data_IF_923747216688
#
_entry.id   IF_923747216688
#
_cell.length_a   1.000
_cell.length_b   1.000
_cell.length_c   1.000
_cell.angle_alpha   90.00
_cell.angle_beta   90.00
_cell.angle_gamma   90.00
#
_symmetry.space_group_name_H-M   'P 1'
#
loop_
_entity.id
_entity.type
_entity.pdbx_description
1 polymer ?
#
# COMPACT_ATOMS: atom_id res chain seq x y z
N UNK A 1 -32.22 -36.50 36.45
CA UNK A 1 -33.21 -36.35 37.01
C UNK A 1 -33.27 -35.93 38.80
N UNK A 2 -33.37 -34.55 38.90
CA UNK A 2 -33.16 -34.55 40.54
C UNK A 2 -34.33 -33.49 40.70
N UNK A 3 -35.10 -33.01 41.45
CA UNK A 3 -35.97 -32.00 41.28
C UNK A 3 -35.47 -31.81 43.15
N UNK A 4 -35.20 -30.22 43.29
CA UNK A 4 -36.18 -29.70 44.06
C UNK A 4 -35.54 -29.47 45.83
N UNK A 5 -35.75 -28.04 46.54
CA UNK A 5 -36.32 -26.89 46.33
C UNK A 5 -35.52 -26.19 47.83
N UNK A 6 -35.49 -24.91 47.51
CA UNK A 6 -35.79 -24.09 48.82
C UNK A 6 -34.34 -23.26 49.51
N UNK A 7 -34.85 -21.61 49.83
CA UNK A 7 -35.68 -21.10 49.43
C UNK A 7 -35.02 -19.42 50.10
N UNK A 8 -35.38 -18.40 49.14
CA UNK A 8 -35.34 -16.82 49.59
C UNK A 8 -34.63 -16.16 50.53
N UNK A 9 -34.21 -15.06 50.08
CA UNK A 9 -33.79 -13.91 50.81
C UNK A 9 -33.99 -12.92 49.75
N UNK A 10 -35.51 -11.98 50.00
CA UNK A 10 -35.41 -10.57 49.66
C UNK A 10 -34.53 -9.41 49.78
N UNK A 11 -33.85 -8.61 49.27
CA UNK A 11 -33.65 -7.04 49.35
C UNK A 11 -33.07 -6.17 48.03
N UNK A 12 -34.67 -5.94 47.86
CA UNK A 12 -34.60 -4.42 46.66
C UNK A 12 -33.65 -3.23 47.34
N UNK A 13 -32.84 -2.62 46.83
CA UNK A 13 -33.01 -1.13 47.06
C UNK A 13 -32.43 -0.54 45.42
N UNK A 14 -33.05 -0.28 44.57
CA UNK A 14 -32.82 0.85 43.86
C UNK A 14 -32.61 2.59 44.61
N UNK A 15 -31.72 3.28 44.22
CA UNK A 15 -31.82 4.58 44.54
C UNK A 15 -30.58 5.14 43.32
N UNK A 16 -31.13 6.09 42.67
CA UNK A 16 -30.51 6.90 41.15
C UNK A 16 -30.51 8.33 42.13
N UNK A 17 -29.29 8.88 42.36
CA UNK A 17 -29.45 10.22 42.20
C UNK A 17 -28.44 11.19 41.20
N UNK A 18 -28.74 11.72 40.46
CA UNK A 18 -28.19 12.92 39.22
C UNK A 18 -28.23 14.18 40.22
N UNK A 19 -27.08 15.03 40.21
CA UNK A 19 -27.11 16.54 40.30
C UNK A 19 -25.54 16.99 40.25
N UNK A 20 -25.58 17.57 39.02
CA UNK A 20 -24.44 18.47 38.32
C UNK A 20 -23.86 19.94 39.31
N UNK A 21 -23.10 20.17 39.20
CA UNK A 21 -23.11 21.92 39.16
C UNK A 21 -21.85 22.39 38.12
N UNK A 22 -22.15 23.11 37.40
CA UNK A 22 -20.84 24.17 36.21
C UNK A 22 -20.91 25.39 36.96
N UNK A 23 -19.57 26.03 36.60
CA UNK A 23 -19.26 27.27 36.45
C UNK A 23 -17.47 27.26 36.64
N UNK A 24 -17.06 28.35 36.14
CA UNK A 24 -15.91 28.92 35.86
C UNK A 24 -15.40 29.60 34.69
N UNK A 25 -15.70 30.70 34.16
CA UNK A 25 -14.99 31.23 32.52
C UNK A 25 -14.37 32.60 33.41
N UNK A 26 -12.76 32.74 32.71
CA UNK A 26 -12.56 33.90 33.03
C UNK A 26 -11.11 33.81 32.11
N UNK A 27 -11.02 35.20 30.76
CA UNK A 27 -10.33 35.16 29.80
C UNK A 27 -8.74 35.79 30.04
N UNK A 28 -8.01 35.19 29.41
CA UNK A 28 -6.61 36.40 28.54
C UNK A 28 -5.58 36.85 29.47
N UNK A 29 -4.53 36.24 29.41
CA UNK A 29 -3.38 36.84 28.42
C UNK A 29 -1.86 35.66 28.41
N UNK A 30 -1.32 36.16 27.36
CA UNK A 30 0.01 35.73 27.03
C UNK A 30 0.39 34.15 26.96
N UNK A 31 1.64 34.13 26.21
CA UNK A 31 1.85 32.14 25.53
C UNK A 31 3.22 32.20 26.15
N UNK A 32 3.53 30.62 26.09
CA UNK A 32 4.21 30.08 25.18
C UNK A 32 4.33 29.22 24.62
N UNK A 33 4.33 28.89 23.43
CA UNK A 33 4.81 27.54 22.59
C UNK A 33 3.83 25.69 23.51
N UNK A 34 2.91 25.51 22.93
CA UNK A 34 2.86 24.03 23.05
C UNK A 34 3.33 23.75 21.35
N UNK A 35 4.10 23.34 21.31
CA UNK A 35 4.95 22.47 20.16
C UNK A 35 3.41 21.16 20.35
N UNK A 36 3.12 21.27 19.04
CA UNK A 36 1.53 20.41 19.04
C UNK A 36 2.38 18.68 18.31
N UNK A 37 3.53 17.65 19.05
CA UNK A 37 4.02 16.99 19.01
C UNK A 37 2.77 15.87 18.57
N UNK A 38 2.86 16.14 16.87
CA UNK A 38 1.83 15.40 16.38
C UNK A 38 2.49 13.96 16.87
N UNK A 39 1.60 12.86 17.04
CA UNK A 39 2.10 11.60 17.10
C UNK A 39 1.64 10.99 16.26
N UNK A 40 2.85 10.97 15.56
CA UNK A 40 3.23 10.17 14.13
C UNK A 40 2.54 8.86 14.52
N UNK A 41 1.44 8.61 14.44
CA UNK A 41 1.03 6.81 14.30
C UNK A 41 1.86 5.93 13.01
N UNK A 42 2.76 5.47 14.03
CA UNK A 42 3.61 4.60 12.77
C UNK A 42 2.44 3.33 11.61
N UNK A 43 2.71 3.26 10.65
CA UNK A 43 2.24 2.61 10.18
C UNK A 43 2.40 0.95 10.70
N UNK A 44 1.13 0.42 10.29
CA UNK A 44 1.73 -1.56 10.81
C UNK A 44 1.99 -1.97 9.52
N UNK A 45 3.33 -2.82 10.04
CA UNK A 45 4.21 -3.72 9.44
C UNK A 45 4.07 -5.17 8.94
N UNK A 46 3.74 -6.05 7.91
CA UNK A 46 3.75 -7.09 8.21
C UNK A 46 5.23 -7.77 8.79
N UNK A 47 4.69 -9.10 8.64
CA UNK A 47 6.07 -10.17 9.47
C UNK A 47 6.63 -10.39 8.14
N UNK A 48 7.94 -10.41 7.96
CA UNK A 48 8.86 -10.70 6.76
C UNK A 48 9.12 -11.80 6.49
N UNK A 49 8.70 -12.32 5.29
CA UNK A 49 8.81 -13.71 4.84
C UNK A 49 9.80 -14.01 3.92
N UNK A 50 10.57 -12.85 3.25
CA UNK A 50 11.82 -13.24 2.19
C UNK A 50 11.99 -11.93 1.60
N UNK A 51 12.61 -11.38 0.58
CA UNK A 51 13.02 -10.26 0.10
C UNK A 51 13.61 -10.44 -1.61
N UNK A 52 13.20 -9.47 -2.36
CA UNK A 52 13.32 -9.44 -3.81
C UNK A 52 14.79 -8.00 -4.10
N UNK A 53 14.84 -8.67 -5.30
CA UNK A 53 15.92 -7.04 -5.80
C UNK A 53 17.21 -7.27 -5.85
N UNK A 54 17.63 -8.47 -5.30
CA UNK A 54 19.19 -8.77 -4.95
C UNK A 54 19.39 -9.73 -6.47
N UNK A 55 20.64 -9.40 -6.71
CA UNK A 55 21.29 -10.73 -7.61
C UNK A 55 20.87 -12.75 -7.25
N UNK A 56 19.96 -13.61 -8.15
CA UNK A 56 19.96 -14.59 -7.96
C UNK A 56 18.33 -14.70 -6.76
N UNK A 57 17.28 -13.61 -6.70
CA UNK A 57 16.63 -13.34 -6.34
C UNK A 57 15.57 -13.97 -7.05
N UNK A 58 13.96 -14.16 -6.75
CA UNK A 58 13.40 -14.15 -7.64
C UNK A 58 13.07 -13.10 -8.48
N UNK A 59 13.26 -11.86 -8.46
CA UNK A 59 12.97 -10.77 -9.43
C UNK A 59 13.76 -9.90 -9.14
N UNK A 60 15.67 -10.08 -9.95
CA UNK A 60 16.70 -9.08 -9.89
C UNK A 60 16.10 -7.68 -10.31
N UNK A 61 16.30 -6.52 -9.46
CA UNK A 61 15.81 -5.01 -9.45
C UNK A 61 16.63 -4.44 -9.33
N UNK A 62 16.77 -3.15 -10.04
CA UNK A 62 17.59 -2.06 -8.85
C UNK A 62 16.88 -1.63 -7.88
N UNK A 63 16.08 -2.22 -7.56
CA UNK A 63 16.14 -1.95 -6.02
C UNK A 63 15.88 -3.34 -5.13
N UNK A 64 16.01 -3.19 -4.16
CA UNK A 64 15.56 -4.48 -2.81
C UNK A 64 14.67 -4.48 -2.06
N UNK A 65 14.03 -4.77 -1.30
CA UNK A 65 12.88 -4.86 -0.37
C UNK A 65 11.94 -6.33 0.27
N UNK A 66 11.82 -6.21 1.33
CA UNK A 66 11.23 -7.72 1.59
C UNK A 66 9.64 -7.37 1.63
N UNK A 67 9.57 -8.99 1.43
CA UNK A 67 7.99 -9.30 1.01
C UNK A 67 7.41 -9.59 1.89
N UNK A 68 6.27 -9.82 2.34
CA UNK A 68 5.60 -10.50 3.48
C UNK A 68 5.39 -11.89 3.61
N UNK A 69 4.83 -12.06 4.92
CA UNK A 69 5.05 -14.16 5.09
C UNK A 69 4.37 -14.74 4.02
N UNK A 70 4.69 -15.89 3.38
CA UNK A 70 3.67 -16.58 2.66
C UNK A 70 3.48 -15.45 1.08
N UNK A 71 3.69 -14.39 1.14
CA UNK A 71 3.44 -14.25 -0.17
C UNK A 71 4.58 -14.46 -1.38
N UNK A 72 4.56 -14.62 -2.47
CA UNK A 72 5.32 -15.12 -3.42
C UNK A 72 5.46 -14.44 -4.74
N UNK A 73 6.83 -13.93 -4.64
CA UNK A 73 7.35 -13.41 -5.94
C UNK A 73 7.60 -14.39 -7.54
N UNK A 74 7.49 -13.91 -8.56
CA UNK A 74 7.64 -14.34 -9.99
C UNK A 74 8.06 -13.26 -10.82
N UNK A 75 9.41 -13.46 -11.39
CA UNK A 75 9.70 -12.14 -12.82
C UNK A 75 8.35 -12.66 -13.90
N UNK A 76 8.25 -10.92 -14.35
CA UNK A 76 7.45 -11.02 -15.74
C UNK A 76 8.82 -11.09 -16.64
N UNK A 77 8.40 -12.18 -17.55
CA UNK A 77 9.11 -11.77 -18.92
C UNK A 77 8.42 -11.29 -20.17
N UNK A 78 8.81 -9.82 -19.89
CA UNK A 78 8.50 -9.57 -21.27
C UNK A 78 8.96 -9.58 -22.34
N UNK A 79 10.20 -10.57 -22.71
CA UNK A 79 10.79 -11.07 -23.74
C UNK A 79 9.71 -11.84 -24.27
N UNK A 80 9.03 -13.15 -23.31
CA UNK A 80 7.92 -13.62 -23.69
C UNK A 80 6.55 -13.53 -24.61
N UNK A 81 6.58 -11.86 -24.04
CA UNK A 81 5.65 -10.94 -24.92
C UNK A 81 5.58 -10.69 -26.32
N UNK A 82 6.92 -10.66 -26.43
CA UNK A 82 8.07 -10.59 -27.50
C UNK A 82 7.96 -11.48 -28.45
N UNK A 83 7.98 -12.54 -28.03
CA UNK A 83 8.17 -14.12 -29.30
C UNK A 83 6.68 -14.24 -29.68
N UNK A 84 5.62 -13.19 -29.45
CA UNK A 84 4.58 -13.53 -30.19
C UNK A 84 4.75 -12.50 -31.28
N UNK A 85 4.37 -12.95 -32.45
CA UNK A 85 4.87 -12.37 -33.89
C UNK A 85 3.35 -11.65 -34.32
N UNK A 86 3.80 -9.79 -34.68
CA UNK A 86 2.06 -9.35 -35.00
C UNK A 86 1.31 -9.02 -34.26
N UNK A 87 0.23 -8.44 -34.17
CA UNK A 87 -1.09 -7.62 -33.30
C UNK A 87 -1.08 -8.19 -32.00
N UNK A 88 -1.05 -9.72 -31.73
CA UNK A 88 -0.64 -10.11 -30.65
C UNK A 88 0.43 -9.77 -29.41
N UNK A 89 1.50 -9.96 -30.43
CA UNK A 89 3.01 -9.17 -29.58
C UNK A 89 2.50 -8.09 -28.88
N UNK A 90 2.24 -6.67 -29.98
CA UNK A 90 1.62 -5.09 -29.31
C UNK A 90 0.59 -5.30 -28.49
N UNK A 91 -0.39 -6.16 -28.05
CA UNK A 91 -1.23 -6.18 -27.07
C UNK A 91 -0.65 -6.92 -25.99
N UNK A 92 0.19 -7.86 -25.81
CA UNK A 92 0.77 -8.62 -24.74
C UNK A 92 1.75 -7.57 -24.33
N UNK A 93 2.05 -6.94 -25.22
CA UNK A 93 3.20 -5.66 -25.01
C UNK A 93 2.60 -4.63 -24.30
N UNK A 94 1.29 -4.19 -24.80
CA UNK A 94 0.41 -2.86 -23.83
C UNK A 94 0.01 -3.67 -22.87
N UNK A 95 -0.14 -4.70 -22.33
CA UNK A 95 -0.60 -5.42 -20.93
C UNK A 95 0.89 -5.19 -20.37
N UNK A 96 1.91 -5.08 -20.31
CA UNK A 96 3.05 -5.13 -19.46
C UNK A 96 3.56 -4.01 -19.36
N UNK A 97 2.69 -2.49 -19.72
CA UNK A 97 3.16 -1.80 -19.69
C UNK A 97 1.93 -0.49 -19.07
N UNK A 98 2.62 0.39 -18.25
CA UNK A 98 1.63 1.27 -17.30
C UNK A 98 2.44 3.00 -17.87
N UNK A 99 2.18 3.51 -18.52
CA UNK A 99 2.90 4.80 -19.02
C UNK A 99 4.07 4.57 -19.28
N UNK A 100 5.25 5.17 -18.19
CA UNK A 100 6.58 5.12 -18.72
C UNK A 100 7.21 4.00 -18.29
N UNK A 101 6.87 2.89 -17.92
CA UNK A 101 7.34 1.43 -17.16
C UNK A 101 6.70 0.77 -17.32
N UNK A 102 7.52 -0.65 -17.43
CA UNK A 102 6.84 -1.80 -17.84
C UNK A 102 7.04 -3.08 -16.68
N UNK A 103 6.25 -3.67 -16.69
CA UNK A 103 6.23 -4.41 -15.77
C UNK A 103 7.13 -5.86 -15.62
N UNK A 104 8.00 -5.75 -14.21
CA UNK A 104 9.18 -6.87 -14.15
C UNK A 104 8.73 -7.83 -13.27
N UNK A 105 8.14 -7.94 -12.09
CA UNK A 105 8.14 -8.52 -11.16
C UNK A 105 6.36 -8.40 -10.76
N UNK A 106 5.79 -9.84 -10.40
CA UNK A 106 4.61 -10.02 -9.47
C UNK A 106 4.89 -10.39 -8.25
N UNK A 107 3.91 -9.79 -7.26
CA UNK A 107 4.39 -10.45 -5.77
C UNK A 107 2.75 -10.85 -5.66
N UNK A 108 2.54 -12.45 -5.68
CA UNK A 108 1.00 -12.92 -5.30
C UNK A 108 1.23 -12.95 -3.94
N UNK A 109 0.01 -12.62 -3.14
CA UNK A 109 -0.41 -12.21 -2.26
C UNK A 109 -1.59 -13.94 -2.02
N UNK A 110 -2.23 -14.54 -3.05
CA UNK A 110 -2.78 -15.36 -2.90
C UNK A 110 -2.52 -16.72 -1.72
N UNK A 111 -1.15 -17.21 -1.47
CA UNK A 111 -0.91 -18.33 -0.46
C UNK A 111 -1.42 -17.62 0.89
N UNK A 112 -0.86 -16.23 1.09
CA UNK A 112 -0.95 -15.33 1.98
C UNK A 112 -2.61 -15.71 2.52
N UNK A 113 -3.64 -16.30 1.71
CA UNK A 113 -5.08 -15.59 1.81
C UNK A 113 -5.57 -14.64 1.39
N UNK A 114 -5.12 -13.82 0.41
CA UNK A 114 -5.30 -12.33 0.11
C UNK A 114 -5.73 -12.35 -1.32
N UNK A 115 -6.68 -11.52 -1.78
CA UNK A 115 -6.51 -11.64 -3.30
C UNK A 115 -6.52 -10.13 -3.73
N UNK A 116 -4.67 -10.32 -4.20
CA UNK A 116 -4.12 -8.94 -4.71
C UNK A 116 -2.41 -9.50 -4.94
N UNK A 117 -1.97 -8.37 -5.51
CA UNK A 117 -0.37 -8.87 -5.88
C UNK A 117 0.26 -7.22 -5.71
N UNK A 118 1.31 -7.20 -5.00
CA UNK A 118 2.44 -6.05 -4.88
C UNK A 118 2.90 -6.34 -6.20
N UNK A 119 2.67 -5.28 -7.54
CA UNK A 119 3.19 -5.84 -8.69
C UNK A 119 4.98 -4.12 -8.80
N UNK A 120 5.86 -4.68 -9.17
CA UNK A 120 7.11 -4.07 -9.54
C UNK A 120 6.60 -4.00 -10.90
N UNK A 121 7.61 -2.43 -11.35
CA UNK A 121 7.76 -1.83 -12.50
C UNK A 121 9.12 -1.16 -12.72
N UNK A 122 9.33 -1.48 -13.98
CA UNK A 122 10.78 -0.72 -14.46
C UNK A 122 10.62 0.53 -15.34
N UNK A 123 11.67 1.51 -15.58
CA UNK A 123 11.31 1.97 -16.75
C UNK A 123 12.99 1.98 -17.33
N UNK A 124 13.72 2.78 -17.99
CA UNK A 124 14.72 3.19 -18.48
C UNK A 124 15.28 4.54 -17.79
N UNK A 125 16.75 4.30 -17.53
CA UNK A 125 16.96 5.83 -16.95
C UNK A 125 16.67 6.83 -17.52
N UNK A 126 16.88 8.31 -16.98
CA UNK A 126 16.26 9.10 -17.35
C UNK A 126 16.12 10.50 -16.18
N UNK A 127 15.74 11.48 -16.83
CA UNK A 127 15.48 13.04 -15.97
C UNK A 127 14.58 12.90 -15.29
N UNK A 128 13.46 12.52 -15.66
CA UNK A 128 12.05 12.34 -14.86
C UNK A 128 12.36 11.89 -12.88
N UNK A 129 12.40 12.83 -11.88
CA UNK A 129 12.31 12.22 -11.06
C UNK A 129 11.19 10.95 -10.77
N UNK A 130 11.21 10.71 -9.53
CA UNK A 130 10.22 9.79 -8.65
C UNK A 130 8.22 10.46 -8.90
N UNK A 131 8.51 11.64 -8.88
CA UNK A 131 7.16 12.29 -8.80
C UNK A 131 6.53 12.28 -10.19
N UNK A 132 7.24 12.33 -11.22
CA UNK A 132 6.64 12.40 -12.55
C UNK A 132 6.46 11.26 -13.31
N UNK A 133 7.41 10.02 -12.84
CA UNK A 133 7.02 8.62 -13.10
C UNK A 133 6.07 8.13 -12.42
N UNK A 134 5.51 8.45 -11.31
CA UNK A 134 4.26 8.35 -10.94
C UNK A 134 2.92 8.72 -11.40
N UNK A 135 3.46 10.43 -11.43
CA UNK A 135 2.10 10.67 -12.61
C UNK A 135 1.49 10.31 -13.58
N UNK A 136 2.99 9.88 -14.54
CA UNK A 136 3.11 9.23 -16.25
C UNK A 136 2.07 7.88 -15.60
N UNK A 137 2.48 7.00 -14.61
CA UNK A 137 2.03 5.59 -14.03
C UNK A 137 0.69 6.06 -13.81
N UNK A 138 0.08 6.78 -13.00
CA UNK A 138 -1.33 7.23 -12.90
C UNK A 138 -2.26 7.50 -13.80
N UNK A 139 -1.50 8.57 -14.59
CA UNK A 139 -2.45 9.29 -16.01
C UNK A 139 -3.06 7.98 -17.18
N UNK A 140 -1.94 6.81 -17.22
CA UNK A 140 -2.09 5.42 -17.98
C UNK A 140 -3.25 5.04 -17.78
N UNK A 141 -3.63 5.31 -16.15
CA UNK A 141 -4.65 4.37 -15.78
C UNK A 141 -6.10 5.35 -16.21
N UNK A 142 -7.00 4.63 -17.33
CA UNK A 142 -7.88 5.76 -17.85
C UNK A 142 -8.97 6.40 -16.58
N UNK A 143 -9.37 5.46 -15.76
CA UNK A 143 -10.33 5.45 -14.81
C UNK A 143 -9.98 5.41 -13.50
N UNK A 144 -8.38 6.16 -13.24
CA UNK A 144 -7.88 6.46 -12.26
C UNK A 144 -8.67 8.24 -11.41
N UNK A 145 -8.96 8.71 -10.58
CA UNK A 145 -9.07 9.81 -10.12
C UNK A 145 -8.82 9.75 -8.66
N UNK A 146 -8.96 11.06 -7.72
CA UNK A 146 -8.96 11.09 -6.52
C UNK A 146 -7.12 11.62 -6.24
N UNK A 147 -6.60 11.30 -7.13
CA UNK A 147 -5.11 11.56 -7.07
C UNK A 147 -4.44 11.54 -5.52
N UNK A 148 -3.93 11.32 -4.49
CA UNK A 148 -3.07 12.10 -3.72
C UNK A 148 -1.60 11.80 -3.71
N UNK A 149 -0.89 12.84 -3.59
CA UNK A 149 0.88 12.43 -3.74
C UNK A 149 0.94 12.75 -2.75
N UNK A 150 2.23 12.19 -2.15
CA UNK A 150 3.31 12.79 -1.11
C UNK A 150 4.85 12.23 -1.21
N UNK A 151 5.44 12.66 -0.35
CA UNK A 151 7.32 12.20 -0.53
C UNK A 151 7.17 11.39 0.67
N UNK A 152 8.29 9.77 0.57
CA UNK A 152 8.62 9.63 1.35
C UNK A 152 10.41 8.96 1.65
N UNK A 153 10.82 8.95 2.96
CA UNK A 153 12.10 8.03 2.98
C UNK A 153 11.98 6.95 3.30
N UNK A 154 12.76 6.18 2.95
CA UNK A 154 13.10 4.87 3.30
C UNK A 154 14.53 4.30 3.07
N UNK A 155 15.29 3.58 3.84
CA UNK A 155 16.64 3.89 3.85
C UNK A 155 17.69 4.61 3.13
N UNK A 156 18.39 4.27 2.18
CA UNK A 156 18.78 5.34 1.56
C UNK A 156 18.08 6.37 0.51
N UNK A 157 17.05 6.14 0.45
CA UNK A 157 15.92 6.46 -1.04
C UNK A 157 15.01 7.38 -0.71
N UNK A 158 15.08 8.36 -1.49
CA UNK A 158 13.55 9.16 -1.16
C UNK A 158 12.75 8.96 -2.23
N UNK A 159 11.72 8.93 -1.97
CA UNK A 159 10.43 8.43 -3.11
C UNK A 159 9.22 9.27 -3.39
N UNK A 160 8.33 9.03 -4.04
CA UNK A 160 7.14 9.50 -4.14
C UNK A 160 6.43 8.29 -3.68
N UNK A 161 5.20 8.61 -3.56
CA UNK A 161 3.56 7.99 -2.99
C UNK A 161 2.63 8.44 -3.57
N UNK A 162 1.33 7.54 -4.08
CA UNK A 162 0.18 8.03 -4.45
C UNK A 162 -0.66 6.68 -3.97
N UNK A 163 -1.62 7.72 -3.16
CA UNK A 163 -3.32 7.20 -3.02
C UNK A 163 -4.37 7.59 -4.15
N UNK A 164 -5.10 6.40 -5.01
CA UNK A 164 -5.93 7.10 -5.58
C UNK A 164 -6.65 5.61 -5.84
N UNK A 165 -7.94 6.11 -6.91
CA UNK A 165 -8.79 5.38 -6.75
C UNK A 165 -9.07 4.75 -8.29
N UNK A 166 -9.56 3.74 -8.38
CA UNK A 166 -9.79 3.50 -9.87
C UNK A 166 -11.07 2.60 -9.92
N UNK A 167 -11.52 3.34 -10.68
CA UNK A 167 -13.07 2.71 -11.18
C UNK A 167 -13.83 1.49 -12.33
N UNK A 168 -14.31 0.40 -11.70
CA UNK A 168 -14.14 -0.79 -12.94
C UNK A 168 -15.94 0.06 -13.24
N UNK A 169 -15.53 0.15 -14.68
CA UNK A 169 -16.39 0.34 -15.69
C UNK A 169 -17.72 -0.74 -15.62
N UNK A 170 -17.49 -1.67 -15.96
CA UNK A 170 -18.03 -2.69 -16.11
C UNK A 170 -18.71 -3.70 -14.43
N UNK A 171 -18.18 -3.39 -13.83
CA UNK A 171 -18.62 -3.61 -12.07
C UNK A 171 -19.36 -2.28 -11.60
N UNK A 172 -19.48 -1.81 -12.33
CA UNK A 172 -19.91 -0.17 -11.19
C UNK A 172 -19.15 -0.41 -9.80
N UNK A 173 -18.05 -0.57 -9.84
CA UNK A 173 -17.32 -0.53 -8.31
C UNK A 173 -16.02 -0.04 -8.62
N UNK A 174 -15.75 1.01 -7.40
CA UNK A 174 -14.44 1.98 -7.28
C UNK A 174 -13.35 0.92 -5.84
N UNK A 175 -12.63 1.09 -6.44
CA UNK A 175 -11.52 0.27 -5.70
C UNK A 175 -10.18 1.66 -5.17
N UNK A 176 -9.61 1.73 -3.88
CA UNK A 176 -8.41 2.18 -3.93
C UNK A 176 -7.17 1.76 -4.43
N UNK A 177 -6.09 2.23 -4.65
CA UNK A 177 -5.00 2.09 -5.13
C UNK A 177 -3.79 2.51 -3.88
N UNK A 178 -2.64 1.91 -3.80
CA UNK A 178 -1.83 2.51 -3.40
C UNK A 178 -0.56 2.17 -4.23
N UNK A 179 0.60 3.03 -5.03
CA UNK A 179 1.81 3.01 -5.29
C UNK A 179 3.08 3.88 -4.83
N UNK A 180 4.12 3.45 -4.48
CA UNK A 180 5.74 4.64 -4.95
C UNK A 180 6.32 4.33 -5.88
N UNK A 181 7.15 5.65 -6.37
CA UNK A 181 8.04 5.41 -6.75
C UNK A 181 9.84 6.06 -6.31
N UNK A 182 10.38 5.16 -7.17
CA UNK A 182 11.76 5.82 -6.50
C UNK A 182 12.86 5.83 -7.94
N UNK A 183 13.55 6.82 -8.01
CA UNK A 183 14.81 6.91 -8.90
C UNK A 183 16.38 6.28 -8.85
N UNK A 184 16.47 5.52 -9.64
CA UNK A 184 18.39 4.69 -9.53
C UNK A 184 19.29 5.12 -10.93
N UNK A 185 19.95 4.67 -10.55
CA UNK A 185 20.78 4.44 -11.78
C UNK A 185 20.64 3.93 -12.89
N UNK A 186 19.69 2.67 -12.34
CA UNK A 186 19.09 2.10 -13.83
C UNK A 186 18.02 2.23 -14.55
N UNK A 187 17.41 3.35 -13.75
CA UNK A 187 16.05 3.82 -13.91
C UNK A 187 14.85 4.03 -12.89
N UNK A 188 13.86 4.14 -13.15
CA UNK A 188 12.64 4.41 -12.19
C UNK A 188 12.20 2.97 -11.65
N UNK A 189 11.89 3.03 -10.73
CA UNK A 189 10.83 2.00 -10.30
C UNK A 189 9.88 2.20 -9.61
N UNK A 190 8.68 1.64 -9.71
CA UNK A 190 7.27 1.86 -9.01
C UNK A 190 6.51 0.23 -8.53
N UNK A 191 6.36 0.34 -7.08
CA UNK A 191 5.81 -0.63 -6.65
C UNK A 191 4.24 -0.26 -6.45
N UNK A 192 3.33 -1.32 -6.84
CA UNK A 192 1.71 -1.16 -6.77
C UNK A 192 1.24 -1.81 -6.43
N UNK A 193 0.52 -1.55 -5.26
CA UNK A 193 -0.28 -2.66 -4.54
C UNK A 193 -1.99 -2.18 -5.01
N UNK A 194 -2.07 -3.44 -5.13
CA UNK A 194 -3.73 -3.77 -6.20
C UNK A 194 -4.09 -4.69 -5.55
N UNK A 195 -5.42 -4.70 -4.84
CA UNK A 195 -6.78 -5.47 -4.31
C UNK A 195 -7.84 -5.54 -5.61
N UNK A 196 -8.33 -7.06 -5.19
CA UNK A 196 -9.55 -7.16 -5.76
C UNK A 196 -11.10 -5.82 -5.50
N UNK A 197 -10.71 -5.68 -3.81
CA UNK A 197 -11.66 -4.38 -3.83
C UNK A 197 -10.94 -3.38 -2.95
N UNK A 198 -11.31 -2.51 -2.64
CA UNK A 198 -11.19 -1.48 -1.24
C UNK A 198 -10.86 -2.45 0.46
N UNK A 199 -11.65 -3.39 0.56
CA UNK A 199 -11.32 -4.18 1.57
C UNK A 199 -9.73 -5.02 1.40
N UNK A 200 -9.90 -5.99 0.47
CA UNK A 200 -9.23 -6.49 -0.10
C UNK A 200 -7.85 -5.32 -0.11
N UNK A 201 -7.30 -4.91 -0.34
CA UNK A 201 -6.47 -3.34 -0.81
C UNK A 201 -6.13 -3.04 0.73
N UNK A 202 -7.15 -2.58 1.22
CA UNK A 202 -6.70 -2.11 3.01
C UNK A 202 -5.79 -2.93 3.88
N UNK A 203 -6.74 -4.00 3.86
CA UNK A 203 -6.48 -5.90 4.44
C UNK A 203 -4.41 -5.91 3.78
N UNK A 204 -4.02 -5.49 2.93
CA UNK A 204 -2.50 -5.62 2.27
C UNK A 204 -1.88 -4.55 2.71
N UNK A 205 -1.96 -3.07 2.74
CA UNK A 205 -1.41 -2.40 3.44
C UNK A 205 -0.13 -2.19 4.10
N UNK A 206 -0.50 -3.16 5.31
CA UNK A 206 0.95 -3.90 6.16
C UNK A 206 1.96 -4.24 5.31
N UNK A 207 2.01 -5.48 4.11
CA UNK A 207 2.55 -5.78 3.65
C UNK A 207 3.72 -4.76 2.33
N UNK A 208 2.54 -3.89 2.31
CA UNK A 208 3.14 -2.31 0.98
C UNK A 208 3.68 -2.13 2.20
N UNK A 209 3.47 -1.81 3.48
CA UNK A 209 4.85 -0.73 4.29
C UNK A 209 5.53 -1.16 4.86
N UNK A 210 5.54 -2.56 4.56
CA UNK A 210 7.01 -3.85 4.80
C UNK A 210 7.92 -3.60 3.49
N UNK A 211 7.53 -3.57 2.01
CA UNK A 211 7.93 -3.38 1.25
C UNK A 211 8.90 -1.87 1.41
N UNK A 212 7.94 -0.77 1.31
CA UNK A 212 8.09 0.76 1.55
C UNK A 212 9.43 0.67 2.35
N UNK A 213 8.98 0.17 3.82
CA UNK A 213 10.43 0.40 4.96
C UNK A 213 11.53 -0.07 4.90
N UNK A 214 11.33 -0.80 3.69
CA UNK A 214 12.78 -1.99 3.73
C UNK A 214 13.08 -1.76 2.35
N UNK A 215 12.70 -0.58 2.16
CA UNK A 215 13.20 -0.37 0.22
C UNK A 215 14.86 0.56 0.44
N UNK A 216 15.77 0.01 -0.55
CA UNK A 216 17.16 0.38 -0.81
C UNK A 216 17.18 0.58 -2.26
N UNK A 217 17.69 0.94 -2.71
CA UNK A 217 18.90 1.27 -4.05
C UNK A 217 19.59 0.10 -4.20
N UNK A 218 19.71 -1.02 -5.09
CA UNK A 218 20.89 -2.03 -5.45
C UNK A 218 22.20 -1.53 -5.85
N UNK A 219 22.91 -1.96 -5.35
CA UNK A 219 24.66 -1.28 -5.75
C UNK A 219 25.19 -2.02 -6.35
#
# INVERSE_FOLDING_TARGET
MRFGVGNVGQGLTLAALVAGLMTGCAAEDAGPDASGASAKTTAKVAQRGGSVGARGSACELPVTFDIAEFWKAEAVDAGEATTATGDLADLAGAFLRQGPVTMACEVDAKPAGKIGFLRVWTGKPGAADARAVLEGFVAAEKEASGAKYGTFEAGDVTGAEVEYVTTSKLLEESKKEHALAVTTAEGPVVLHLGGMDTAEHEAMLPAYELAKSTLHATG
#
